data_IF_944995637755
#
_entry.id   IF_944995637755
#
_cell.length_a   1.000
_cell.length_b   1.000
_cell.length_c   1.000
_cell.angle_alpha   90.00
_cell.angle_beta   90.00
_cell.angle_gamma   90.00
#
_symmetry.space_group_name_H-M   'P 1'
#
loop_
_entity.id
_entity.type
_entity.pdbx_description
1 polymer ?
#
# COMPACT_ATOMS: atom_id res chain seq x y z
N UNK A 1 49.90 0.70 -6.36
CA UNK A 1 49.33 1.60 -5.89
C UNK A 1 47.62 1.10 -5.96
N UNK A 2 47.07 0.88 -4.92
CA UNK A 2 45.90 0.28 -4.50
C UNK A 2 44.88 1.24 -4.17
N UNK A 3 43.86 1.19 -5.27
CA UNK A 3 42.79 1.89 -4.72
C UNK A 3 41.45 0.86 -4.76
N UNK A 4 40.87 0.43 -3.78
CA UNK A 4 39.83 -0.26 -3.37
C UNK A 4 38.93 1.05 -2.86
N UNK A 5 37.56 0.95 -2.59
CA UNK A 5 36.33 1.78 -3.46
C UNK A 5 36.12 2.73 -3.00
N UNK A 6 35.47 3.86 -3.79
CA UNK A 6 34.29 4.82 -3.71
C UNK A 6 33.05 4.25 -2.89
N UNK A 7 33.02 4.26 -1.62
CA UNK A 7 31.89 4.41 -0.70
C UNK A 7 31.15 5.79 -0.96
N UNK A 8 30.26 5.73 -2.21
CA UNK A 8 29.42 6.57 -2.39
C UNK A 8 28.45 6.86 -1.35
N UNK A 9 28.17 7.80 -0.66
CA UNK A 9 27.29 8.10 0.49
C UNK A 9 26.07 7.08 0.30
N UNK A 10 25.60 6.26 0.95
CA UNK A 10 24.66 5.87 0.66
C UNK A 10 23.43 7.10 1.45
N UNK A 11 22.77 7.48 0.27
CA UNK A 11 21.58 8.64 0.44
C UNK A 11 20.70 8.36 1.40
N UNK A 12 20.75 7.97 2.75
CA UNK A 12 19.40 7.09 3.60
C UNK A 12 18.64 7.81 3.64
N UNK A 13 17.75 7.59 2.74
CA UNK A 13 16.30 7.85 2.47
C UNK A 13 15.33 8.22 3.95
N UNK A 14 15.28 9.24 4.39
CA UNK A 14 14.19 9.22 5.95
C UNK A 14 12.88 9.44 5.04
N UNK A 15 12.20 8.61 6.13
CA UNK A 15 10.73 8.96 5.80
C UNK A 15 10.28 9.86 6.59
N UNK A 16 8.69 10.04 5.65
CA UNK A 16 8.25 11.65 5.75
C UNK A 16 7.79 11.45 6.80
N UNK A 17 7.05 12.68 7.53
CA UNK A 17 6.34 12.83 8.71
C UNK A 17 4.84 12.10 8.75
N UNK A 18 4.54 12.19 7.07
CA UNK A 18 3.15 11.43 7.08
C UNK A 18 3.05 9.68 7.16
N UNK A 19 4.27 9.40 7.03
CA UNK A 19 4.67 8.41 6.70
C UNK A 19 4.89 7.47 7.87
N UNK A 20 5.24 8.24 8.84
CA UNK A 20 5.95 8.39 10.90
C UNK A 20 4.35 8.13 10.98
N UNK A 21 3.62 9.50 10.68
CA UNK A 21 2.17 9.48 11.39
C UNK A 21 0.90 7.89 10.98
N UNK A 22 1.62 7.59 9.78
CA UNK A 22 0.43 6.41 8.93
C UNK A 22 0.90 5.00 10.59
N UNK A 23 2.41 4.64 10.36
CA UNK A 23 2.98 4.15 11.26
C UNK A 23 2.15 4.13 12.65
N UNK A 24 1.93 5.23 13.27
CA UNK A 24 1.25 5.42 14.05
C UNK A 24 -0.12 5.39 14.79
N UNK A 25 -1.06 5.30 13.99
CA UNK A 25 -2.28 5.29 13.51
C UNK A 25 -2.47 3.75 13.13
N UNK A 26 -1.52 2.93 12.75
CA UNK A 26 -1.51 1.21 12.75
C UNK A 26 -1.16 0.96 14.27
N UNK A 27 0.16 1.17 14.65
CA UNK A 27 -0.16 0.73 16.05
C UNK A 27 -0.48 1.25 17.13
N UNK A 28 -1.36 1.66 16.92
CA UNK A 28 -2.77 2.41 17.59
C UNK A 28 -3.77 1.50 17.37
N UNK A 29 -3.70 0.94 16.01
CA UNK A 29 -5.14 -0.39 15.71
C UNK A 29 -4.52 -1.38 15.74
N UNK A 30 -3.47 -1.88 16.49
CA UNK A 30 -2.46 -2.82 16.92
C UNK A 30 -2.89 -2.97 18.63
N UNK A 31 -2.81 -1.86 19.41
CA UNK A 31 -2.88 -1.64 21.09
C UNK A 31 -4.51 -1.77 21.21
N UNK A 32 -4.76 -1.58 20.38
CA UNK A 32 -6.99 -1.64 20.29
C UNK A 32 -7.01 -2.95 20.23
N UNK A 33 -6.67 -3.92 19.27
CA UNK A 33 -6.36 -5.45 19.19
C UNK A 33 -6.24 -6.32 20.30
N UNK A 34 -4.69 -5.46 20.81
CA UNK A 34 -4.30 -6.20 21.93
C UNK A 34 -5.07 -6.19 22.99
N UNK A 35 -5.78 -5.01 23.37
CA UNK A 35 -6.63 -5.08 24.83
C UNK A 35 -7.87 -5.73 24.75
N UNK A 36 -8.27 -6.43 23.27
CA UNK A 36 -9.21 -7.51 23.31
C UNK A 36 -8.57 -8.84 23.52
N UNK A 37 -7.67 -9.24 22.91
CA UNK A 37 -7.30 -10.17 23.24
C UNK A 37 -6.19 -10.29 25.00
N UNK A 38 -6.19 -9.29 25.48
CA UNK A 38 -6.28 -9.40 26.81
C UNK A 38 -7.38 -9.30 28.12
N UNK A 39 -8.57 -9.39 27.10
CA UNK A 39 -9.90 -9.68 27.67
C UNK A 39 -10.49 -11.21 27.53
N UNK A 40 -9.61 -11.83 26.37
CA UNK A 40 -10.32 -13.79 26.01
C UNK A 40 -8.88 -13.85 25.95
N UNK A 41 -7.79 -14.82 26.48
CA UNK A 41 -7.03 -15.37 26.34
C UNK A 41 -7.28 -16.88 25.99
N UNK A 42 -8.54 -17.39 25.85
CA UNK A 42 -8.83 -18.68 25.27
C UNK A 42 -8.26 -18.54 23.79
N UNK A 43 -8.19 -20.05 23.11
CA UNK A 43 -7.96 -20.16 22.21
C UNK A 43 -8.80 -19.51 21.23
N UNK A 44 -10.46 -19.39 21.61
CA UNK A 44 -11.18 -18.87 20.58
C UNK A 44 -11.00 -17.06 20.85
N UNK A 45 -10.42 -16.58 21.45
CA UNK A 45 -10.02 -15.30 21.72
C UNK A 45 -9.13 -15.18 20.84
N UNK A 46 -7.69 -15.81 20.85
CA UNK A 46 -6.85 -16.08 20.39
C UNK A 46 -6.81 -16.35 18.83
N UNK A 47 -8.08 -16.80 18.50
CA UNK A 47 -8.34 -17.02 16.76
C UNK A 47 -9.06 -15.76 16.46
N UNK A 48 -9.39 -15.30 16.84
CA UNK A 48 -10.64 -13.95 16.52
C UNK A 48 -9.23 -12.90 16.63
N UNK A 49 -8.65 -13.02 17.52
CA UNK A 49 -7.35 -12.02 17.28
C UNK A 49 -6.48 -11.74 16.26
N UNK A 50 -6.13 -12.90 15.86
CA UNK A 50 -5.26 -13.13 14.82
C UNK A 50 -6.29 -12.94 13.37
N UNK A 51 -7.65 -13.41 13.29
CA UNK A 51 -8.56 -13.34 11.98
C UNK A 51 -8.58 -11.47 11.70
N UNK A 52 -8.47 -11.04 12.55
CA UNK A 52 -8.83 -9.19 12.68
C UNK A 52 -7.16 -8.88 12.25
N UNK A 53 -6.52 -9.10 13.34
CA UNK A 53 -4.84 -8.41 13.05
C UNK A 53 -4.44 -8.79 11.97
N UNK A 54 -4.45 -10.01 11.12
CA UNK A 54 -3.98 -10.61 9.63
C UNK A 54 -4.39 -8.80 8.84
N UNK A 55 -5.97 -8.88 8.83
CA UNK A 55 -5.74 -7.84 7.64
C UNK A 55 -5.31 -6.21 8.09
N UNK A 56 -5.56 -6.10 9.04
CA UNK A 56 -5.25 -5.11 9.69
C UNK A 56 -3.54 -4.58 9.53
N UNK A 57 -2.56 -5.68 9.73
CA UNK A 57 -1.36 -5.77 9.22
C UNK A 57 -0.99 -6.04 8.13
N UNK A 58 -1.89 -6.65 7.23
CA UNK A 58 -1.71 -6.78 5.87
C UNK A 58 -2.09 -5.39 5.27
N UNK A 59 -2.90 -4.85 5.43
CA UNK A 59 -2.92 -3.20 5.38
C UNK A 59 -2.18 -2.39 5.62
N UNK A 60 -1.12 -2.19 6.57
CA UNK A 60 -0.20 -1.89 6.20
C UNK A 60 0.77 -1.68 5.50
N UNK A 61 1.13 -3.23 5.44
CA UNK A 61 2.11 -3.98 4.56
C UNK A 61 1.91 -3.42 2.78
N UNK A 62 0.97 -3.31 2.65
CA UNK A 62 0.41 -3.17 1.12
C UNK A 62 0.82 -1.11 1.04
N UNK A 63 0.57 0.04 1.76
CA UNK A 63 0.90 0.69 1.59
C UNK A 63 2.66 1.27 1.72
N UNK A 64 3.04 -0.06 2.82
CA UNK A 64 4.29 -0.11 2.86
C UNK A 64 5.02 -0.11 1.52
N UNK A 65 4.88 -1.29 1.24
CA UNK A 65 5.02 -1.79 -0.78
C UNK A 65 5.15 -0.84 -1.34
N UNK A 66 3.48 0.14 -1.46
CA UNK A 66 3.65 0.83 -2.45
C UNK A 66 4.46 2.37 -2.16
N UNK A 67 4.74 3.01 -0.96
CA UNK A 67 5.67 3.65 -0.57
C UNK A 67 7.30 3.35 -0.88
N UNK A 68 7.12 1.90 -0.91
CA UNK A 68 9.14 1.77 -1.35
C UNK A 68 9.22 1.83 -2.60
N UNK A 69 8.60 1.49 -3.61
CA UNK A 69 8.47 1.50 -4.95
C UNK A 69 8.20 2.22 -5.48
N UNK A 70 7.14 3.39 -5.06
CA UNK A 70 6.55 4.07 -5.90
C UNK A 70 6.13 5.49 -5.20
N UNK A 71 6.59 5.75 -4.34
CA UNK A 71 6.93 6.89 -3.70
C UNK A 71 7.31 8.32 -4.40
N UNK A 72 6.46 8.78 -4.90
CA UNK A 72 6.70 10.12 -5.91
C UNK A 72 6.45 11.37 -4.81
N UNK A 73 5.84 11.54 -3.01
CA UNK A 73 6.15 12.81 -2.76
C UNK A 73 4.84 13.61 -3.34
N UNK A 74 4.33 13.51 -3.88
CA UNK A 74 3.45 14.22 -4.39
C UNK A 74 1.90 14.70 -3.36
N UNK A 75 1.23 15.57 -3.85
CA UNK A 75 -0.10 15.78 -3.26
C UNK A 75 -1.20 14.57 -2.82
N UNK A 76 -1.32 13.91 -4.48
CA UNK A 76 -2.43 12.76 -4.37
C UNK A 76 -2.11 11.45 -3.51
N UNK A 77 -0.25 11.30 -3.37
CA UNK A 77 -0.32 10.13 -3.15
C UNK A 77 -0.20 10.47 -1.15
N UNK A 78 0.12 11.63 -1.03
CA UNK A 78 -0.20 12.39 0.57
C UNK A 78 -1.46 11.63 0.50
N UNK A 79 -2.69 12.75 -0.36
CA UNK A 79 -4.43 12.57 -0.10
C UNK A 79 -4.53 10.89 -0.47
N UNK A 80 -3.61 9.94 -0.23
CA UNK A 80 -3.80 8.18 -0.61
C UNK A 80 -3.56 8.12 0.83
N UNK A 81 -2.43 8.37 1.33
CA UNK A 81 -1.94 8.09 3.03
C UNK A 81 -3.35 8.69 3.78
N UNK A 82 -3.52 9.97 3.78
CA UNK A 82 -4.56 10.56 4.53
C UNK A 82 -5.41 9.48 4.45
N UNK A 83 -6.01 9.39 3.71
CA UNK A 83 -7.57 8.48 3.13
C UNK A 83 -7.05 7.12 3.98
N UNK A 84 -5.93 6.28 3.52
CA UNK A 84 -5.31 5.46 3.78
C UNK A 84 -5.50 5.33 5.67
N UNK A 85 -4.82 6.48 6.51
CA UNK A 85 -5.18 6.71 7.95
C UNK A 85 -6.41 6.82 8.51
N UNK A 86 -7.62 7.29 7.52
CA UNK A 86 -9.06 7.93 8.13
C UNK A 86 -9.85 5.49 7.98
N UNK A 87 -9.07 5.09 6.63
CA UNK A 87 -9.36 3.93 6.64
C UNK A 87 -8.96 2.63 7.57
N UNK A 88 -8.14 3.43 8.37
CA UNK A 88 -7.43 2.06 9.06
C UNK A 88 -8.00 2.89 10.27
N UNK A 89 -8.41 4.08 10.53
CA UNK A 89 -9.02 4.24 11.96
C UNK A 89 -10.30 3.88 11.98
N UNK A 90 -11.01 3.70 10.73
CA UNK A 90 -12.51 3.38 10.39
C UNK A 90 -12.65 1.78 10.76
N UNK A 91 -11.10 1.13 10.49
CA UNK A 91 -11.15 -0.27 10.64
C UNK A 91 -10.77 -0.93 11.71
N UNK A 92 -10.08 0.00 12.72
CA UNK A 92 -10.11 -0.10 14.00
C UNK A 92 -11.44 -0.02 15.00
N UNK A 93 -11.83 1.32 14.81
CA UNK A 93 -13.67 1.52 15.45
C UNK A 93 -14.21 0.17 15.24
N UNK A 94 -14.09 -0.30 14.19
CA UNK A 94 -14.93 -1.66 13.77
C UNK A 94 -14.54 -2.71 14.70
N UNK A 95 -13.10 -2.40 14.88
CA UNK A 95 -12.79 -4.42 15.80
C UNK A 95 -13.40 -4.75 16.56
N UNK A 96 -14.24 -4.10 17.42
CA UNK A 96 -15.08 -4.58 18.69
C UNK A 96 -16.26 -5.32 17.76
N UNK A 97 -16.62 -4.51 17.08
CA UNK A 97 -17.94 -5.02 16.36
C UNK A 97 -17.85 -6.60 15.74
N UNK A 98 -16.68 -6.47 14.63
CA UNK A 98 -16.36 -7.76 14.00
C UNK A 98 -16.19 -8.76 15.07
N UNK A 99 -15.72 -8.17 16.25
CA UNK A 99 -15.45 -9.72 17.17
C UNK A 99 -16.74 -9.90 17.79
N UNK A 100 -17.60 -9.31 17.55
CA UNK A 100 -19.51 -9.67 18.22
C UNK A 100 -20.23 -9.81 17.09
N UNK A 101 -20.06 -9.93 15.80
CA UNK A 101 -20.59 -10.31 14.59
C UNK A 101 -20.51 -8.83 13.81
N UNK A 102 -20.73 -7.77 14.26
CA UNK A 102 -21.22 -6.49 13.55
C UNK A 102 -19.98 -6.24 12.92
N UNK A 103 -19.77 -6.56 11.76
CA UNK A 103 -18.20 -6.71 11.17
C UNK A 103 -18.74 -5.89 9.94
N UNK A 104 -19.69 -5.08 9.56
CA UNK A 104 -19.74 -3.65 8.61
C UNK A 104 -18.86 -3.00 8.40
N UNK A 105 -18.94 -1.82 9.63
CA UNK A 105 -17.54 -0.81 9.60
C UNK A 105 -16.56 -1.47 9.59
N UNK A 106 -16.14 -2.72 10.05
CA UNK A 106 -14.79 -3.37 9.86
C UNK A 106 -13.93 -3.53 8.00
N UNK A 107 -15.42 -4.13 7.81
CA UNK A 107 -15.32 -4.58 5.93
C UNK A 107 -15.37 -3.47 5.21
N UNK A 108 -16.51 -2.53 4.99
CA UNK A 108 -16.27 -1.05 4.62
C UNK A 108 -15.14 -0.38 4.62
N UNK A 109 -14.11 -0.33 5.84
CA UNK A 109 -13.38 0.29 6.17
C UNK A 109 -12.08 -0.44 5.64
N UNK A 110 -11.72 -1.39 5.39
CA UNK A 110 -11.06 -2.60 4.73
C UNK A 110 -10.81 -2.83 3.53
N UNK A 111 -12.63 -2.77 2.67
CA UNK A 111 -12.61 -2.53 1.54
C UNK A 111 -12.59 -0.56 0.99
N UNK A 112 -11.97 -0.08 1.36
CA UNK A 112 -12.04 1.03 1.17
C UNK A 112 -10.43 1.68 1.58
N UNK A 113 -9.64 1.00 2.46
CA UNK A 113 -8.04 0.57 2.29
C UNK A 113 -7.58 -0.08 1.21
N UNK A 114 -7.99 -0.92 0.19
CA UNK A 114 -7.79 -1.79 -0.59
C UNK A 114 -8.24 -0.62 -1.88
N UNK A 115 -8.95 -0.12 -1.97
CA UNK A 115 -9.85 0.73 -3.41
C UNK A 115 -8.65 1.81 -3.23
N UNK A 116 -8.62 2.59 -2.25
CA UNK A 116 -7.65 3.70 -2.33
C UNK A 116 -6.41 3.32 -3.09
N UNK A 117 -5.67 2.13 -2.22
CA UNK A 117 -4.19 1.37 -2.69
C UNK A 117 -4.22 0.97 -4.62
N UNK A 118 -5.48 0.40 -4.46
CA UNK A 118 -5.45 0.34 -6.40
C UNK A 118 -5.98 1.56 -6.64
N UNK A 119 -5.95 2.17 -6.57
CA UNK A 119 -6.38 3.71 -7.27
C UNK A 119 -4.76 4.42 -7.01
N UNK A 120 -4.12 4.49 -5.95
CA UNK A 120 -2.83 4.72 -6.57
C UNK A 120 -1.93 3.61 -7.48
N UNK A 121 -2.21 2.37 -7.64
CA UNK A 121 -1.76 1.35 -8.60
C UNK A 121 -2.08 2.00 -9.64
N UNK A 122 -3.50 2.04 -10.12
CA UNK A 122 -4.04 2.78 -11.60
C UNK A 122 -3.18 3.78 -11.68
N UNK A 123 -2.80 4.73 -10.68
CA UNK A 123 -2.35 5.55 -11.18
C UNK A 123 -1.03 5.54 -11.94
N UNK A 124 -0.24 4.70 -10.88
CA UNK A 124 1.13 4.52 -11.25
C UNK A 124 0.98 3.58 -12.65
N UNK A 125 -0.08 2.95 -12.97
CA UNK A 125 -0.02 2.56 -14.34
C UNK A 125 -0.35 3.33 -15.60
N UNK A 126 -1.25 4.83 -15.39
CA UNK A 126 -0.89 5.40 -16.32
C UNK A 126 0.34 6.40 -16.36
N UNK A 127 1.04 6.66 -15.60
CA UNK A 127 2.66 7.89 -15.61
C UNK A 127 3.55 6.75 -15.48
N UNK A 128 3.73 5.88 -15.29
CA UNK A 128 4.91 5.11 -15.20
C UNK A 128 4.65 3.81 -16.42
N UNK A 129 4.97 4.05 -17.80
CA UNK A 129 4.77 2.75 -18.44
C UNK A 129 5.76 1.73 -18.49
N UNK A 130 6.52 0.99 -18.27
CA UNK A 130 7.61 0.60 -17.69
C UNK A 130 7.19 -0.28 -16.28
N UNK A 131 5.90 0.38 -15.11
CA UNK A 131 5.59 -0.11 -14.53
C UNK A 131 4.13 -0.97 -14.59
N UNK A 132 3.68 -0.54 -16.03
CA UNK A 132 2.66 -1.05 -15.97
C UNK A 132 2.00 -2.41 -15.80
N UNK A 133 2.86 -3.58 -16.15
CA UNK A 133 2.28 -4.85 -15.91
C UNK A 133 2.40 -5.12 -14.17
N UNK A 134 3.38 -4.66 -13.67
CA UNK A 134 2.97 -5.04 -11.83
C UNK A 134 1.87 -3.98 -11.68
N UNK A 135 2.15 -2.66 -11.36
CA UNK A 135 1.21 -1.83 -11.23
C UNK A 135 -0.72 -2.46 -11.84
N UNK A 136 -0.74 -3.11 -12.80
CA UNK A 136 -2.28 -3.44 -13.14
C UNK A 136 -2.36 -4.36 -12.21
N UNK A 137 -1.56 -5.87 -12.10
CA UNK A 137 -1.60 -6.92 -11.25
C UNK A 137 -1.95 -6.65 -9.56
N UNK A 138 -1.26 -5.01 -9.04
CA UNK A 138 -2.28 -5.14 -7.40
C UNK A 138 -2.94 -4.51 -7.92
N UNK A 139 -3.47 -3.03 -8.76
CA UNK A 139 -4.65 -2.82 -8.98
C UNK A 139 -5.91 -3.56 -8.96
N UNK A 140 -5.54 -4.46 -9.86
CA UNK A 140 -6.85 -5.82 -10.23
C UNK A 140 -6.67 -6.54 -9.08
N UNK A 141 -5.93 -6.94 -8.08
CA UNK A 141 -5.47 -7.67 -7.19
C UNK A 141 -6.59 -7.20 -5.72
N UNK A 142 -6.00 -6.14 -5.54
CA UNK A 142 -6.64 -5.43 -4.91
C UNK A 142 -7.99 -4.75 -4.48
N UNK A 143 -8.65 -4.04 -5.93
CA UNK A 143 -9.72 -4.32 -5.90
C UNK A 143 -10.73 -5.64 -5.93
N UNK A 144 -9.99 -6.48 -6.49
CA UNK A 144 -10.78 -7.75 -6.55
C UNK A 144 -11.21 -8.52 -5.11
N UNK A 145 -10.02 -7.94 -4.24
CA UNK A 145 -10.09 -8.09 -3.24
C UNK A 145 -10.95 -7.65 -2.18
N UNK A 146 -10.68 -6.41 -2.42
CA UNK A 146 -11.82 -5.31 -1.82
C UNK A 146 -13.17 -5.35 -2.06
N UNK A 147 -13.64 -5.86 -3.32
CA UNK A 147 -14.79 -6.24 -4.10
C UNK A 147 -15.25 -7.71 -3.13
N UNK A 148 -14.81 -8.45 -2.59
CA UNK A 148 -14.88 -9.82 -2.32
C UNK A 148 -15.14 -9.60 -0.50
N UNK A 149 -14.53 -8.36 -0.37
CA UNK A 149 -14.41 -8.27 1.32
C UNK A 149 -15.96 -7.48 1.58
N UNK A 150 -16.63 -6.71 0.27
CA UNK A 150 -17.65 -5.57 0.55
C UNK A 150 -18.64 -7.17 0.54
N UNK A 151 -18.52 -8.10 -0.69
CA UNK A 151 -19.35 -9.06 -1.12
C UNK A 151 -20.11 -10.19 -0.03
N UNK A 152 -18.75 -10.22 0.98
CA UNK A 152 -19.06 -10.63 1.94
C UNK A 152 -20.44 -10.62 3.18
N UNK A 153 -20.56 -9.10 3.14
CA UNK A 153 -21.34 -8.62 3.95
C UNK A 153 -22.97 -8.96 3.27
N UNK A 154 -23.10 -9.00 2.08
CA UNK A 154 -24.51 -9.72 1.37
C UNK A 154 -24.13 -11.52 1.99
N UNK A 155 -23.53 -11.81 2.31
CA UNK A 155 -23.50 -13.82 3.10
C UNK A 155 -24.08 -14.02 4.44
N UNK A 156 -23.91 -14.60 4.98
CA UNK A 156 -24.89 -15.38 6.00
C UNK A 156 -23.16 -14.87 7.33
N UNK A 157 -23.68 -14.54 8.15
CA UNK A 157 -22.42 -14.31 9.04
C UNK A 157 -21.55 -15.28 9.52
N UNK A 158 -21.97 -16.66 9.26
CA UNK A 158 -21.34 -17.59 9.50
C UNK A 158 -20.18 -18.52 8.22
N UNK A 159 -20.40 -17.43 7.26
CA UNK A 159 -19.63 -17.86 5.74
C UNK A 159 -18.86 -16.56 5.93
N UNK A 160 -18.96 -15.43 6.65
CA UNK A 160 -18.18 -14.37 6.38
C UNK A 160 -16.55 -14.56 6.95
N UNK A 161 -16.47 -15.52 7.82
CA UNK A 161 -14.81 -15.60 8.02
C UNK A 161 -14.09 -16.89 6.74
N UNK A 162 -14.65 -17.42 6.19
CA UNK A 162 -14.13 -18.02 5.57
C UNK A 162 -13.78 -17.58 3.67
N UNK A 163 -15.05 -16.42 3.60
CA UNK A 163 -14.86 -16.02 2.50
C UNK A 163 -13.74 -14.69 2.95
N UNK A 164 -13.72 -14.28 4.10
CA UNK A 164 -12.17 -13.11 4.24
C UNK A 164 -10.82 -13.99 4.31
N UNK A 165 -11.05 -15.02 4.59
CA UNK A 165 -9.81 -15.88 4.24
C UNK A 165 -9.45 -16.21 2.97
N UNK A 166 -10.12 -16.25 2.39
CA UNK A 166 -9.80 -16.57 0.54
C UNK A 166 -9.57 -15.32 0.04
N UNK A 167 -10.14 -14.31 1.05
CA UNK A 167 -9.62 -12.99 -0.12
C UNK A 167 -8.83 -12.59 0.41
N UNK A 168 -8.54 -12.89 1.75
CA UNK A 168 -6.96 -12.04 2.47
C UNK A 168 -5.65 -13.22 1.75
N UNK A 169 -5.94 -14.67 1.38
CA UNK A 169 -5.01 -15.69 0.31
C UNK A 169 -5.04 -15.01 -0.46
N UNK A 170 -5.62 -14.22 -1.53
CA UNK A 170 -5.85 -13.69 -2.58
C UNK A 170 -4.65 -12.59 -2.40
N UNK A 171 -5.09 -11.78 -1.57
CA UNK A 171 -4.40 -10.33 -1.45
C UNK A 171 -2.80 -10.74 -1.63
N UNK A 172 -2.28 -11.84 -0.28
CA UNK A 172 -1.42 -12.15 -0.09
C UNK A 172 -0.54 -13.13 -1.25
N UNK A 173 -1.39 -13.85 -2.05
CA UNK A 173 -0.67 -14.16 -3.79
C UNK A 173 -1.00 -13.15 -4.18
N UNK A 174 -1.70 -12.12 -4.20
CA UNK A 174 -1.10 -11.19 -5.39
C UNK A 174 0.37 -10.67 -4.99
N UNK A 175 0.41 -10.07 -3.88
CA UNK A 175 1.57 -9.37 -3.72
C UNK A 175 2.86 -10.44 -3.20
N UNK A 176 2.80 -11.84 -3.18
CA UNK A 176 4.06 -12.84 -3.36
C UNK A 176 4.53 -12.94 -4.44
N UNK A 177 3.57 -13.39 -5.61
CA UNK A 177 3.74 -13.19 -6.92
C UNK A 177 3.37 -12.29 -7.69
N UNK A 178 3.05 -11.62 -7.95
CA UNK A 178 3.36 -10.36 -8.91
C UNK A 178 4.41 -10.12 -9.16
N UNK A 179 5.52 -9.74 -7.90
CA UNK A 179 7.13 -9.28 -8.24
C UNK A 179 7.39 -10.25 -8.26
N UNK A 180 7.61 -12.04 -7.95
CA UNK A 180 8.39 -12.84 -9.00
C UNK A 180 8.10 -13.43 -9.79
N UNK A 181 7.17 -12.83 -10.72
CA UNK A 181 6.81 -13.01 -12.30
C UNK A 181 7.21 -11.36 -12.74
N UNK A 182 7.77 -10.71 -12.13
CA UNK A 182 8.14 -9.34 -12.98
C UNK A 182 9.72 -8.90 -12.44
N UNK A 183 10.33 -9.56 -11.21
CA UNK A 183 11.52 -9.40 -11.07
C UNK A 183 12.02 -10.85 -10.83
N UNK A 184 13.15 -10.75 -10.60
CA UNK A 184 14.38 -11.99 -10.42
C UNK A 184 14.98 -12.22 -9.22
N UNK A 185 14.17 -11.10 -8.34
CA UNK A 185 14.98 -11.20 -7.15
C UNK A 185 14.15 -10.35 -6.46
N UNK A 186 14.18 -10.74 -4.84
CA UNK A 186 13.11 -10.03 -3.84
C UNK A 186 12.94 -8.63 -4.00
N UNK A 187 11.39 -8.38 -3.21
CA UNK A 187 11.52 -6.97 -3.51
C UNK A 187 11.97 -6.25 -2.98
N UNK A 188 13.13 -5.39 -3.87
CA UNK A 188 13.77 -3.78 -3.19
C UNK A 188 13.54 -2.78 -3.75
N UNK A 189 12.51 -1.70 -3.12
CA UNK A 189 11.85 -0.70 -3.62
C UNK A 189 13.08 -0.15 -4.34
N UNK A 190 14.54 0.38 -4.25
CA UNK A 190 15.32 0.96 -4.62
C UNK A 190 15.70 0.88 -5.43
N UNK A 191 15.88 -0.45 -6.04
CA UNK A 191 16.05 -1.46 -7.23
C UNK A 191 14.48 -1.15 -8.13
N UNK A 192 13.65 -1.53 -7.48
CA UNK A 192 12.11 -0.98 -8.39
C UNK A 192 12.32 0.62 -9.06
N UNK A 193 12.34 1.40 -8.04
CA UNK A 193 12.96 3.05 -8.26
C UNK A 193 13.88 3.32 -9.61
N UNK A 194 14.56 2.51 -9.24
CA UNK A 194 15.65 2.50 -10.21
C UNK A 194 15.20 2.11 -11.63
N UNK A 195 14.83 0.57 -11.53
CA UNK A 195 14.54 0.04 -12.78
C UNK A 195 13.64 0.80 -13.56
N UNK A 196 12.85 1.41 -13.23
CA UNK A 196 11.21 2.22 -13.61
C UNK A 196 11.73 3.83 -13.44
N UNK A 197 13.09 4.03 -13.82
CA UNK A 197 13.38 5.72 -13.59
C UNK A 197 12.44 6.61 -13.05
N UNK A 198 11.67 6.07 -11.55
CA UNK A 198 11.11 7.02 -10.70
C UNK A 198 11.62 7.80 -10.12
N UNK A 199 13.17 7.90 -9.90
CA UNK A 199 13.84 9.11 -9.44
C UNK A 199 13.11 10.30 -9.54
N UNK A 200 13.13 11.19 -8.59
CA UNK A 200 12.73 12.54 -9.06
C UNK A 200 13.49 13.56 -10.08
N UNK A 201 14.26 13.31 -11.33
CA UNK A 201 14.79 13.13 -11.81
C UNK A 201 13.69 13.13 -13.22
N UNK A 202 13.38 12.31 -13.31
CA UNK A 202 12.01 12.08 -14.60
C UNK A 202 10.54 13.17 -14.42
N UNK A 203 10.25 13.76 -13.68
CA UNK A 203 9.45 14.43 -13.44
C UNK A 203 9.83 15.84 -13.74
N UNK A 204 11.21 16.14 -13.32
CA UNK A 204 12.07 17.19 -13.78
C UNK A 204 12.12 17.41 -14.85
N UNK A 205 12.87 16.67 -15.62
CA UNK A 205 13.21 16.54 -16.91
C UNK A 205 12.15 17.06 -17.93
N UNK A 206 11.00 16.51 -17.69
CA UNK A 206 9.51 17.14 -18.27
C UNK A 206 9.16 18.57 -17.92
N UNK A 207 9.80 19.09 -17.34
CA UNK A 207 9.33 20.56 -16.83
C UNK A 207 10.43 21.14 -17.69
N UNK A 208 11.67 21.29 -18.05
CA UNK A 208 12.70 21.73 -18.76
C UNK A 208 12.88 22.02 -19.78
N UNK A 209 12.04 21.49 -20.50
CA UNK A 209 12.09 20.78 -22.01
C UNK A 209 10.81 21.98 -23.01
N UNK A 210 10.69 23.43 -22.49
CA UNK A 210 9.82 24.05 -23.40
C UNK A 210 11.43 24.76 -24.13
N UNK A 211 10.94 24.65 -25.40
CA UNK A 211 11.66 25.34 -26.52
C UNK A 211 11.53 26.61 -26.41
N UNK A 212 13.09 26.75 -25.91
CA UNK A 212 13.72 28.50 -25.96
C UNK A 212 13.27 29.39 -27.24
N UNK A 213 12.75 30.21 -27.58
CA UNK A 213 12.81 31.13 -29.07
C UNK A 213 14.12 31.79 -29.20
N UNK A 214 14.51 30.83 -30.43
CA UNK A 214 15.42 31.33 -31.14
C UNK A 214 15.36 32.53 -31.54
N UNK A 215 16.33 33.41 -31.03
CA UNK A 215 16.63 35.41 -31.45
C UNK A 215 16.87 34.98 -33.24
N UNK A 216 16.70 35.02 -33.92
CA UNK A 216 16.56 35.08 -35.63
C UNK A 216 16.81 36.73 -36.09
N UNK A 217 17.93 37.01 -36.99
CA UNK A 217 18.61 37.68 -37.27
C UNK A 217 19.57 39.37 -36.95
N UNK A 218 20.39 39.35 -37.08
CA UNK A 218 21.21 40.37 -38.04
C UNK A 218 22.21 39.83 -38.63
N UNK A 219 21.59 40.04 -40.11
CA UNK A 219 22.69 40.21 -41.41
C UNK A 219 22.41 41.18 -41.89
N UNK A 220 22.85 42.28 -41.90
CA UNK A 220 23.20 43.24 -42.74
C UNK A 220 24.23 44.54 -42.44
#
# INVERSE_FOLDING_TARGET
>A
MSTSPSHEGRATRHASWLELFFDLVFVAAVAALATQLHADHSVRGLAVFAGLFIPVWWGWMGYTWYATGFDSDDPVFRLGLLGGMLAIAALSAGLAGAASGDSETFVIAYACLFYILSALYGRTWLQAPEARSLSARFAIGNAFGATLWLLSLTLAETVRPLVWSAAMLLLIATFVFAPWRSLSRPYDGEHVAERYGLSRSSFLASRSSSPSPASRSARA
#
